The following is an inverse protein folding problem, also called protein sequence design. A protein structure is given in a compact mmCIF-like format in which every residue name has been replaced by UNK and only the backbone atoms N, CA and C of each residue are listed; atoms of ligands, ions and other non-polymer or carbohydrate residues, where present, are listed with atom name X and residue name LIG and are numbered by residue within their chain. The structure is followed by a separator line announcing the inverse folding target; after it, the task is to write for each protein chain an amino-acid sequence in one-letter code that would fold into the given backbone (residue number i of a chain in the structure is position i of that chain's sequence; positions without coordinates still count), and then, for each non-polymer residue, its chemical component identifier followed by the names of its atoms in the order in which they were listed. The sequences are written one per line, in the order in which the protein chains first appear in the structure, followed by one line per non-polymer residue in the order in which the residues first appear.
data_IF_495575858729
#
_entry.id   IF_495575858729
#
_cell.length_a   1.000
_cell.length_b   1.000
_cell.length_c   1.000
_cell.angle_alpha   90.00
_cell.angle_beta   90.00
_cell.angle_gamma   90.00
#
_symmetry.space_group_name_H-M   'P 1'
#
loop_
_entity.id
_entity.type
_entity.pdbx_description
1 polymer ?
#
# COMPACT_ATOMS: atom_id res chain seq x y z
N UNK A 1 19.98 -4.21 -9.81
CA UNK A 1 18.35 -4.95 -9.43
C UNK A 1 17.62 -3.81 -9.79
N UNK A 2 16.49 -4.55 -10.77
CA UNK A 2 15.27 -3.71 -11.15
C UNK A 2 14.82 -3.00 -9.96
N UNK A 3 14.78 -2.16 -9.36
CA UNK A 3 13.87 -0.96 -8.52
C UNK A 3 12.04 -1.58 -9.35
N UNK A 4 11.26 -1.65 -8.47
CA UNK A 4 9.97 -1.55 -9.28
C UNK A 4 9.01 -0.47 -8.18
N UNK A 5 7.94 0.01 -9.00
CA UNK A 5 7.26 1.12 -8.42
C UNK A 5 5.79 0.41 -8.03
N UNK A 6 4.63 1.38 -7.68
CA UNK A 6 3.78 0.90 -7.72
C UNK A 6 2.92 2.29 -7.67
N UNK A 7 2.21 2.56 -8.85
CA UNK A 7 1.26 3.65 -8.91
C UNK A 7 -0.03 3.68 -7.95
N UNK A 8 -0.32 4.94 -6.85
CA UNK A 8 -1.55 5.18 -6.70
C UNK A 8 -2.66 5.73 -7.80
N UNK A 9 -3.95 5.24 -7.54
CA UNK A 9 -4.64 5.73 -8.48
C UNK A 9 -5.79 5.81 -7.60
N UNK A 10 -6.14 7.55 -7.50
CA UNK A 10 -7.10 8.13 -6.02
C UNK A 10 -8.24 8.34 -7.10
N UNK A 11 -9.52 7.43 -7.79
CA UNK A 11 -10.24 8.47 -8.77
C UNK A 11 -11.66 8.41 -8.05
N UNK A 12 -12.66 8.75 -8.69
CA UNK A 12 -13.83 9.37 -8.29
C UNK A 12 -14.94 8.51 -9.12
N UNK A 13 -14.89 7.71 -9.92
CA UNK A 13 -15.75 7.00 -11.12
C UNK A 13 -14.54 5.51 -11.54
N UNK A 14 -15.45 4.78 -12.04
CA UNK A 14 -14.52 3.42 -12.41
C UNK A 14 -14.07 4.07 -13.84
N UNK A 15 -14.24 4.54 -14.96
CA UNK A 15 -14.24 5.18 -15.82
C UNK A 15 -12.63 5.99 -16.33
N UNK A 16 -12.28 6.57 -14.87
CA UNK A 16 -11.30 7.56 -14.80
C UNK A 16 -10.26 6.54 -14.05
N UNK A 17 -10.72 5.40 -13.03
CA UNK A 17 -9.74 4.55 -12.64
C UNK A 17 -9.08 3.65 -14.10
N UNK A 18 -9.94 3.17 -15.09
CA UNK A 18 -9.75 2.20 -16.23
C UNK A 18 -8.44 3.60 -16.89
N UNK A 19 -8.82 4.57 -17.21
CA UNK A 19 -8.05 4.97 -18.26
C UNK A 19 -6.77 5.33 -17.53
N UNK A 20 -6.53 5.60 -15.92
CA UNK A 20 -5.46 6.17 -15.74
C UNK A 20 -4.66 4.74 -15.29
N UNK A 21 -5.06 3.51 -15.20
CA UNK A 21 -4.50 2.01 -14.75
C UNK A 21 -4.34 2.27 -16.62
N UNK A 22 -4.84 1.78 -17.00
CA UNK A 22 -3.53 1.70 -18.51
C UNK A 22 -2.84 2.75 -18.89
N UNK A 23 -2.52 3.97 -18.60
CA UNK A 23 -1.28 4.52 -18.70
C UNK A 23 -0.30 3.40 -18.03
N UNK A 24 -0.58 3.62 -16.50
CA UNK A 24 0.17 3.67 -14.86
C UNK A 24 0.86 1.94 -15.75
N UNK A 25 0.21 1.48 -15.72
CA UNK A 25 0.61 -0.23 -16.25
C UNK A 25 1.51 -0.06 -17.39
N UNK A 26 1.61 0.70 -18.08
CA UNK A 26 2.76 1.14 -19.23
C UNK A 26 3.99 1.81 -18.82
N UNK A 27 3.84 2.24 -17.68
CA UNK A 27 5.09 3.10 -17.00
C UNK A 27 5.47 2.70 -16.02
N UNK A 28 5.24 1.49 -15.24
CA UNK A 28 4.97 0.87 -13.84
C UNK A 28 4.83 -0.01 -13.31
N UNK A 29 5.07 -1.34 -12.48
CA UNK A 29 5.15 -2.59 -12.42
C UNK A 29 3.65 -2.61 -11.64
N UNK A 30 3.55 -2.05 -10.45
CA UNK A 30 2.07 -1.95 -10.02
C UNK A 30 1.08 -0.90 -10.06
N UNK A 31 0.13 -0.83 -9.76
CA UNK A 31 -0.68 0.35 -9.66
C UNK A 31 -1.42 -0.42 -8.41
N UNK A 32 -1.71 0.54 -7.27
CA UNK A 32 -2.87 0.27 -6.12
C UNK A 32 -3.85 1.36 -6.66
N UNK A 33 -5.16 0.81 -6.54
CA UNK A 33 -6.55 1.41 -7.14
C UNK A 33 -6.96 1.30 -5.51
N UNK A 34 -7.54 2.98 -5.27
CA UNK A 34 -7.88 3.08 -3.73
C UNK A 34 -9.72 3.04 -4.07
N UNK A 35 -9.62 1.89 -3.92
CA UNK A 35 -11.55 2.02 -3.89
C UNK A 35 -12.68 3.11 -2.81
N UNK A 36 -11.92 3.71 -1.81
CA UNK A 36 -12.00 4.51 -0.79
C UNK A 36 -12.37 5.74 -1.36
N UNK A 37 -11.91 6.40 -2.70
CA UNK A 37 -12.37 7.07 -3.44
C UNK A 37 -13.25 7.30 -4.49
N UNK A 38 -14.09 5.57 -4.33
CA UNK A 38 -15.58 5.66 -5.25
C UNK A 38 -16.82 5.77 -4.58
N UNK A 39 -17.66 5.81 -4.98
CA UNK A 39 -19.44 5.58 -4.46
C UNK A 39 -19.04 3.68 -4.35
N UNK A 40 -19.65 3.45 -3.11
CA UNK A 40 -19.86 1.89 -2.67
C UNK A 40 -20.22 1.22 -3.97
N UNK A 41 -21.41 1.48 -4.39
CA UNK A 41 -22.14 1.41 -5.38
C UNK A 41 -21.43 0.94 -6.75
N UNK A 42 -20.33 1.61 -7.04
CA UNK A 42 -19.36 1.71 -8.26
C UNK A 42 -18.41 0.70 -8.37
N UNK A 43 -18.10 -0.18 -6.98
CA UNK A 43 -17.01 -0.89 -6.55
C UNK A 43 -17.10 -2.26 -7.37
N UNK A 44 -18.12 -2.92 -7.57
CA UNK A 44 -18.33 -3.75 -8.02
C UNK A 44 -18.08 -3.99 -9.86
N UNK A 45 -18.91 -2.90 -10.36
CA UNK A 45 -18.54 -2.76 -11.70
C UNK A 45 -16.89 -2.54 -12.20
N UNK A 46 -16.30 -1.87 -11.04
CA UNK A 46 -14.54 -0.94 -11.17
C UNK A 46 -14.26 -2.49 -11.53
N UNK A 47 -14.77 -3.61 -10.40
CA UNK A 47 -13.65 -4.59 -10.34
C UNK A 47 -13.75 -5.48 -11.60
N UNK A 48 -15.26 -5.16 -12.13
CA UNK A 48 -15.64 -5.77 -13.68
C UNK A 48 -14.65 -5.51 -14.81
N UNK A 49 -14.50 -4.30 -14.39
CA UNK A 49 -13.81 -3.31 -15.96
C UNK A 49 -12.73 -3.67 -15.54
N UNK A 50 -11.53 -3.51 -14.62
CA UNK A 50 -10.15 -3.67 -14.40
C UNK A 50 -9.77 -5.21 -14.06
N UNK A 51 -10.82 -6.31 -14.43
CA UNK A 51 -10.42 -7.80 -13.88
C UNK A 51 -9.28 -8.28 -14.48
N UNK A 52 -8.55 -8.16 -16.10
CA UNK A 52 -7.67 -8.57 -16.45
C UNK A 52 -6.37 -8.19 -15.98
N UNK A 53 -6.56 -7.24 -15.33
CA UNK A 53 -5.04 -6.19 -14.88
C UNK A 53 -4.93 -6.73 -13.72
N UNK A 54 -5.93 -7.01 -12.52
CA UNK A 54 -5.93 -7.21 -11.24
C UNK A 54 -4.36 -8.12 -10.53
N UNK A 55 -4.10 -8.85 -11.91
CA UNK A 55 -2.60 -9.46 -11.25
C UNK A 55 -1.64 -8.45 -10.86
N UNK A 56 -1.75 -7.14 -11.52
CA UNK A 56 -0.86 -6.17 -11.08
C UNK A 56 -1.08 -5.13 -10.47
N UNK A 57 -2.29 -5.36 -9.46
CA UNK A 57 -2.95 -4.15 -8.47
C UNK A 57 -3.28 -4.57 -6.99
N UNK A 58 -2.39 -3.71 -6.52
CA UNK A 58 -3.22 -3.55 -4.79
C UNK A 58 -4.34 -2.97 -4.83
N UNK A 59 -5.14 -3.94 -4.41
CA UNK A 59 -6.44 -3.59 -4.09
C UNK A 59 -6.79 -2.56 -2.58
N UNK A 60 -7.09 -1.59 -2.59
CA UNK A 60 -6.79 -0.65 -1.02
C UNK A 60 -8.43 -0.33 -0.89
N UNK A 61 -8.82 -0.46 0.24
CA UNK A 61 -10.54 0.20 0.36
C UNK A 61 -10.04 0.29 1.24
N UNK A 62 -9.38 2.00 2.14
CA UNK A 62 -8.58 2.67 3.41
C UNK A 62 -9.92 3.09 3.88
N UNK A 63 -10.08 2.77 5.24
CA UNK A 63 -11.08 3.38 6.25
C UNK A 63 -10.59 4.95 6.36
N UNK A 64 -11.37 5.68 6.92
CA UNK A 64 -11.49 7.32 7.60
C UNK A 64 -10.21 7.23 8.55
N UNK A 65 -10.00 6.23 9.55
CA UNK A 65 -9.23 6.19 10.69
C UNK A 65 -7.80 6.08 10.56
N UNK A 66 -7.25 5.38 8.92
CA UNK A 66 -6.20 5.53 9.08
C UNK A 66 -6.10 6.31 6.75
N UNK A 67 -6.55 7.46 7.18
CA UNK A 67 -6.18 8.56 6.19
C UNK A 67 -7.84 7.96 4.56
N UNK A 68 -8.32 7.16 4.73
CA UNK A 68 -8.96 7.11 3.83
C UNK A 68 -10.30 7.46 3.59
N UNK A 69 -11.03 7.73 2.73
CA UNK A 69 -12.40 8.24 2.27
C UNK A 69 -13.63 7.46 2.26
N UNK A 70 -13.16 5.91 2.71
CA UNK A 70 -14.48 5.52 2.98
C UNK A 70 -15.74 5.53 3.56
N UNK A 71 -16.71 5.75 3.11
CA UNK A 71 -18.12 6.26 4.42
C UNK A 71 -18.83 5.26 4.63
N UNK A 72 -19.16 4.19 4.26
CA UNK A 72 -19.60 3.10 4.92
C UNK A 72 -19.40 2.87 6.14
N UNK A 73 -20.11 2.02 7.07
CA UNK A 73 -19.97 1.07 8.22
C UNK A 73 -18.42 -0.08 7.68
N UNK A 74 -17.64 -0.41 9.05
CA UNK A 74 -16.90 -1.68 8.78
C UNK A 74 -17.78 -2.39 8.41
N UNK A 75 -18.64 -3.60 8.67
CA UNK A 75 -19.59 -4.19 8.48
C UNK A 75 -19.62 -3.96 7.09
N UNK A 76 -19.67 -2.85 6.21
CA UNK A 76 -19.96 -3.02 4.63
C UNK A 76 -18.53 -2.99 3.93
N UNK A 77 -17.55 -2.59 4.71
CA UNK A 77 -16.24 -2.37 4.17
C UNK A 77 -15.72 -3.96 4.06
N UNK A 78 -15.82 -4.47 5.20
CA UNK A 78 -15.53 -6.04 5.40
C UNK A 78 -16.60 -6.89 4.21
N UNK A 79 -17.31 -6.30 3.95
CA UNK A 79 -18.26 -7.02 2.66
C UNK A 79 -17.53 -7.01 1.24
N UNK A 80 -16.91 -5.49 1.65
CA UNK A 80 -16.29 -5.30 -0.19
C UNK A 80 -15.48 -5.76 0.03
N UNK A 81 -14.49 -6.09 1.49
CA UNK A 81 -12.89 -6.47 1.20
C UNK A 81 -12.77 -7.91 0.68
N UNK A 82 -13.90 -8.77 1.31
CA UNK A 82 -14.57 -10.22 0.98
C UNK A 82 -14.63 -10.54 -0.55
N UNK A 83 -16.02 -9.04 -0.95
CA UNK A 83 -16.17 -9.40 -2.40
C UNK A 83 -14.53 -9.30 -3.36
N UNK A 84 -13.84 -8.16 -3.12
CA UNK A 84 -12.36 -8.12 -3.77
C UNK A 84 -11.70 -9.05 -4.04
N UNK A 85 -11.55 -9.89 -2.57
CA UNK A 85 -10.65 -11.06 -2.49
C UNK A 85 -11.08 -12.45 -3.57
N UNK A 86 -12.40 -12.22 -3.99
CA UNK A 86 -12.47 -13.02 -4.82
C UNK A 86 -12.12 -12.84 -6.32
N UNK A 87 -11.60 -11.50 -6.45
CA UNK A 87 -10.96 -11.33 -7.82
C UNK A 87 -9.87 -11.67 -7.70
N UNK A 88 -9.15 -12.15 -6.32
CA UNK A 88 -7.73 -12.41 -7.00
C UNK A 88 -7.06 -11.50 -7.25
N UNK A 89 -6.63 -10.24 -6.58
CA UNK A 89 -5.81 -8.98 -7.13
C UNK A 89 -4.14 -9.27 -6.66
N UNK A 90 -3.35 -8.81 -7.36
CA UNK A 90 -1.75 -8.79 -6.84
C UNK A 90 -1.75 -8.86 -5.40
N UNK A 91 -2.31 -7.93 -4.50
CA UNK A 91 -2.34 -7.73 -3.07
C UNK A 91 -3.69 -7.33 -2.88
N UNK A 92 -4.50 -7.85 -1.88
CA UNK A 92 -5.21 -7.20 -1.29
C UNK A 92 -5.22 -6.69 0.10
N UNK A 93 -4.91 -4.79 0.35
CA UNK A 93 -4.80 -4.26 1.17
C UNK A 93 -5.70 -4.42 2.29
N UNK A 94 -5.30 -4.70 3.90
CA UNK A 94 -6.30 -4.74 4.65
C UNK A 94 -5.53 -4.53 6.18
N UNK A 95 -5.70 -3.26 6.80
CA UNK A 95 -5.35 -2.41 7.77
C UNK A 95 -5.40 -3.66 8.90
N UNK A 96 -3.99 -3.66 9.92
CA UNK A 96 -3.75 -4.64 10.96
C UNK A 96 -4.98 -4.19 11.98
N UNK A 97 -5.54 -3.08 11.97
CA UNK A 97 -6.44 -2.96 12.97
C UNK A 97 -7.40 -3.48 12.94
N UNK A 98 -8.31 -3.31 11.44
CA UNK A 98 -9.13 -4.08 10.89
C UNK A 98 -9.18 -6.09 11.15
N UNK A 99 -7.74 -6.45 10.62
CA UNK A 99 -7.76 -7.79 10.37
C UNK A 99 -7.20 -8.69 12.06
N UNK A 100 -6.73 -7.71 12.52
CA UNK A 100 -7.05 -8.47 14.49
C UNK A 100 -8.00 -8.14 15.36
N UNK A 101 -9.02 -7.51 14.79
CA UNK A 101 -10.44 -7.41 15.49
C UNK A 101 -11.29 -8.43 14.99
N UNK A 102 -10.88 -8.95 13.84
CA UNK A 102 -11.91 -9.74 13.01
C UNK A 102 -11.80 -10.76 12.56
N UNK A 103 -12.06 -12.31 13.51
CA UNK A 103 -11.51 -13.56 13.14
C UNK A 103 -12.23 -13.81 12.14
N UNK A 104 -13.07 -13.67 11.49
CA UNK A 104 -14.11 -14.59 10.16
C UNK A 104 -13.29 -14.18 9.41
N UNK A 105 -13.08 -12.63 9.14
CA UNK A 105 -12.49 -12.17 8.03
C UNK A 105 -10.95 -12.71 7.84
N UNK A 106 -10.32 -13.11 8.80
CA UNK A 106 -9.02 -13.84 9.11
C UNK A 106 -9.68 -14.98 8.06
N UNK A 107 -10.32 -15.79 8.50
CA UNK A 107 -11.11 -17.57 8.04
C UNK A 107 -11.15 -17.51 6.79
N UNK A 108 -12.32 -15.96 6.18
CA UNK A 108 -12.76 -16.12 5.00
C UNK A 108 -11.59 -16.00 3.80
N UNK A 109 -10.64 -14.91 3.85
CA UNK A 109 -9.56 -14.41 3.90
C UNK A 109 -8.61 -16.17 2.98
N UNK A 110 -8.16 -16.61 3.72
CA UNK A 110 -7.73 -17.66 3.95
C UNK A 110 -8.28 -18.86 3.35
N UNK A 111 -9.24 -18.91 2.79
CA UNK A 111 -10.15 -19.60 1.93
C UNK A 111 -10.10 -19.23 0.10
N UNK A 112 -9.50 -17.62 0.40
CA UNK A 112 -9.40 -17.70 -1.07
C UNK A 112 -7.96 -17.58 -1.46
N UNK A 113 -7.63 -17.53 -2.81
CA UNK A 113 -6.64 -17.44 -3.23
C UNK A 113 -5.63 -16.17 -3.05
N UNK A 114 -6.20 -15.14 -2.68
CA UNK A 114 -5.88 -13.51 -2.72
C UNK A 114 -4.77 -13.25 -1.87
N UNK A 115 -3.82 -12.98 -1.96
CA UNK A 115 -2.45 -12.66 -1.23
C UNK A 115 -2.51 -11.35 -0.30
N UNK A 116 -2.94 -11.19 1.15
CA UNK A 116 -2.97 -10.04 1.33
C UNK A 116 -1.56 -9.15 1.74
N UNK A 117 -1.72 -8.19 1.95
CA UNK A 117 -1.02 -6.91 2.59
C UNK A 117 -1.09 -6.23 3.34
N UNK A 118 -0.92 -7.01 4.65
CA UNK A 118 -1.25 -6.21 6.26
C UNK A 118 -0.48 -4.50 6.26
N UNK A 119 -1.42 -3.64 6.64
CA UNK A 119 -1.02 -2.41 6.24
C UNK A 119 -1.21 -1.86 7.72
N UNK A 120 -0.56 -0.88 7.79
CA UNK A 120 -0.59 0.14 9.64
C UNK A 120 0.52 1.66 9.00
N UNK A 121 -0.82 2.40 9.24
CA UNK A 121 -0.48 3.59 9.29
C UNK A 121 -0.30 4.38 10.15
N UNK A 122 0.95 5.20 10.75
CA UNK A 122 0.73 6.53 11.83
C UNK A 122 0.91 7.84 11.11
N UNK A 123 0.16 8.70 11.07
CA UNK A 123 0.08 9.93 10.62
C UNK A 123 0.57 11.03 11.87
N UNK A 124 1.04 10.40 12.78
CA UNK A 124 1.14 11.29 13.76
C UNK A 124 2.76 11.12 13.79
N UNK A 125 3.57 10.18 14.09
CA UNK A 125 4.54 10.22 14.22
C UNK A 125 5.68 8.95 14.18
N UNK A 126 6.73 8.49 13.71
CA UNK A 126 7.64 7.35 13.93
C UNK A 126 7.90 7.00 15.49
N UNK A 127 6.85 5.92 15.93
CA UNK A 127 7.44 4.88 16.35
C UNK A 127 8.74 4.61 16.91
N UNK A 128 9.45 4.03 18.13
CA UNK A 128 10.60 3.82 18.83
C UNK A 128 10.82 2.60 18.20
N UNK A 129 11.87 1.72 17.96
CA UNK A 129 12.15 0.74 17.13
C UNK A 129 11.67 -0.67 17.89
N UNK A 130 11.48 -0.62 19.07
CA UNK A 130 10.80 -1.76 19.65
C UNK A 130 9.58 -1.92 19.43
N UNK A 131 8.69 -0.61 19.71
CA UNK A 131 7.35 -0.54 19.26
C UNK A 131 7.06 -1.02 17.64
N UNK A 132 8.06 -0.35 16.62
CA UNK A 132 8.00 -1.04 15.44
C UNK A 132 8.29 -2.45 14.95
N UNK A 133 9.27 -2.93 15.88
CA UNK A 133 9.70 -4.74 15.62
C UNK A 133 8.54 -5.17 16.36
N UNK A 134 7.57 -4.74 16.90
CA UNK A 134 7.28 -5.57 17.70
C UNK A 134 5.01 -5.54 16.78
N UNK A 135 5.02 -4.28 16.18
CA UNK A 135 4.41 -4.01 15.47
C UNK A 135 3.94 -4.83 14.12
N UNK A 136 5.69 -4.80 13.21
CA UNK A 136 5.91 -5.79 12.35
C UNK A 136 5.63 -7.46 12.91
N UNK A 137 6.25 -7.88 13.46
CA UNK A 137 5.74 -9.12 14.27
C UNK A 137 4.32 -9.38 14.56
N UNK A 138 4.16 -8.40 14.82
CA UNK A 138 2.62 -8.73 15.09
C UNK A 138 1.76 -9.25 13.71
N UNK A 139 2.18 -7.96 12.86
CA UNK A 139 1.58 -8.03 11.48
C UNK A 139 2.12 -9.22 10.40
N UNK A 140 2.94 -9.64 10.64
CA UNK A 140 3.56 -10.79 9.89
C UNK A 140 2.61 -12.18 10.18
N UNK A 141 2.04 -11.97 11.67
CA UNK A 141 1.48 -13.61 11.97
C UNK A 141 0.03 -13.74 11.06
N UNK A 142 -0.55 -12.71 10.14
CA UNK A 142 -1.42 -12.32 9.31
C UNK A 142 -0.97 -13.09 7.69
N UNK A 143 -0.03 -12.12 7.14
CA UNK A 143 0.93 -12.56 6.27
C UNK A 143 2.29 -12.10 5.89
N UNK A 144 2.89 -12.66 5.49
CA UNK A 144 4.39 -12.70 4.92
C UNK A 144 4.88 -10.95 4.03
N UNK A 145 3.59 -10.42 3.74
CA UNK A 145 3.74 -8.91 3.05
C UNK A 145 3.14 -8.20 4.20
N UNK A 146 4.13 -7.01 4.36
CA UNK A 146 3.74 -5.99 5.64
C UNK A 146 3.97 -4.92 5.15
N UNK A 147 2.91 -3.66 5.61
CA UNK A 147 2.99 -2.27 5.33
C UNK A 147 3.43 -1.42 6.31
N UNK A 148 4.20 -0.59 6.49
CA UNK A 148 4.59 -0.14 7.88
C UNK A 148 4.42 1.84 7.22
N UNK A 149 3.71 2.50 7.50
CA UNK A 149 3.98 3.99 6.86
C UNK A 149 3.79 4.83 8.41
N UNK A 150 4.62 5.88 8.60
CA UNK A 150 5.02 6.46 9.24
C UNK A 150 4.78 7.86 9.05
N UNK A 151 4.77 8.75 9.95
CA UNK A 151 5.08 10.43 10.02
C UNK A 151 6.64 10.83 10.34
N UNK A 152 7.32 11.15 9.49
CA UNK A 152 8.66 11.22 10.18
C UNK A 152 8.68 12.76 10.34
N UNK A 153 9.14 13.45 11.19
CA UNK A 153 9.59 14.40 11.67
C UNK A 153 11.20 15.00 11.75
N UNK A 154 12.09 14.05 11.83
CA UNK A 154 13.14 14.36 11.60
C UNK A 154 13.84 13.62 11.12
N UNK A 155 15.31 13.15 10.46
CA UNK A 155 16.01 12.32 9.80
C UNK A 155 16.05 11.45 10.44
N UNK A 156 16.43 11.36 11.87
CA UNK A 156 16.43 10.27 12.48
C UNK A 156 15.17 9.20 12.69
N UNK A 157 13.48 9.92 12.65
CA UNK A 157 12.86 9.43 12.10
C UNK A 157 12.62 8.61 10.79
N UNK A 158 13.44 8.93 10.07
CA UNK A 158 13.35 8.32 8.85
C UNK A 158 14.85 6.80 8.53
N UNK A 159 15.57 7.16 9.41
CA UNK A 159 16.60 6.41 9.45
C UNK A 159 15.75 4.93 10.50
N UNK A 160 15.12 5.24 10.91
CA UNK A 160 14.66 4.27 12.48
C UNK A 160 13.84 3.71 11.40
N UNK A 161 13.16 3.73 10.80
CA UNK A 161 11.79 3.01 9.92
C UNK A 161 12.57 2.33 9.08
N UNK A 162 13.78 2.79 8.31
CA UNK A 162 14.43 2.42 7.03
C UNK A 162 15.30 1.09 8.11
N UNK A 163 15.75 1.12 9.70
CA UNK A 163 16.23 -0.22 10.23
C UNK A 163 15.52 -0.90 9.97
N UNK A 164 14.01 -1.20 10.10
CA UNK A 164 13.77 -2.54 10.18
C UNK A 164 13.65 -3.45 8.66
N UNK A 165 14.06 -2.92 7.92
CA UNK A 165 14.79 -4.03 6.71
C UNK A 165 15.33 -4.80 6.84
N UNK A 166 16.53 -4.40 7.42
CA UNK A 166 17.38 -5.51 8.65
C UNK A 166 16.87 -6.44 9.81
N UNK A 167 15.91 -6.80 10.04
CA UNK A 167 15.11 -7.22 11.34
C UNK A 167 14.63 -8.44 10.61
N UNK A 168 13.79 -8.60 9.76
CA UNK A 168 13.50 -9.56 9.12
C UNK A 168 13.61 -10.23 7.45
N UNK A 169 14.69 -10.56 6.90
CA UNK A 169 14.72 -10.91 5.37
C UNK A 169 14.01 -11.59 4.64
N UNK A 170 12.49 -12.26 5.68
CA UNK A 170 11.77 -13.41 5.06
C UNK A 170 10.05 -12.82 4.51
N UNK A 171 10.24 -11.58 5.41
CA UNK A 171 9.13 -10.57 5.24
C UNK A 171 9.13 -10.22 4.27
N UNK A 172 7.79 -9.97 2.97
CA UNK A 172 8.03 -8.88 2.04
C UNK A 172 7.59 -7.50 2.70
N UNK A 173 8.64 -6.67 3.06
CA UNK A 173 8.32 -5.23 4.11
C UNK A 173 8.29 -4.40 2.88
N UNK A 174 7.28 -3.17 2.99
CA UNK A 174 7.21 -2.11 2.34
C UNK A 174 7.12 -0.99 3.59
N UNK A 175 8.17 -0.45 4.19
CA UNK A 175 7.97 0.45 5.29
C UNK A 175 8.75 1.79 4.58
N UNK A 176 8.24 2.85 4.67
CA UNK A 176 8.74 4.22 4.82
C UNK A 176 8.45 5.22 5.67
N UNK A 177 8.28 6.46 5.37
CA UNK A 177 7.78 7.71 6.27
C UNK A 177 7.03 8.92 5.61
N UNK A 178 6.04 9.06 5.45
CA UNK A 178 5.51 10.15 5.02
C UNK A 178 6.39 11.53 5.51
N UNK A 179 5.58 12.97 4.82
CA UNK A 179 6.33 13.97 5.32
C UNK A 179 7.40 14.35 4.20
N UNK A 180 8.10 15.65 4.64
CA UNK A 180 9.09 16.18 3.43
C UNK A 180 10.66 15.88 4.08
N UNK A 181 10.51 15.53 5.38
CA UNK A 181 11.86 14.63 6.43
C UNK A 181 11.95 12.77 5.87
N UNK A 182 10.74 12.50 5.44
CA UNK A 182 10.69 11.51 5.35
C UNK A 182 10.67 10.81 3.83
N UNK A 183 10.72 11.78 2.76
CA UNK A 183 10.71 11.48 1.59
C UNK A 183 11.87 10.52 0.63
N UNK A 184 12.89 10.56 1.37
CA UNK A 184 14.16 9.88 1.26
C UNK A 184 14.05 8.26 1.55
N UNK A 185 13.02 8.25 2.51
CA UNK A 185 13.15 7.02 3.14
C UNK A 185 12.24 5.94 1.80
N UNK A 186 11.31 6.62 1.06
CA UNK A 186 10.66 6.13 -0.20
C UNK A 186 11.60 5.72 -1.08
N UNK A 187 12.52 6.00 -1.75
CA UNK A 187 13.83 5.91 -2.30
C UNK A 187 15.10 4.43 -1.57
N UNK A 188 15.40 5.06 -0.55
CA UNK A 188 16.16 3.99 0.51
C UNK A 188 15.68 3.10 0.61
N UNK A 189 14.13 2.40 0.61
CA UNK A 189 13.89 1.37 0.93
C UNK A 189 14.08 0.11 0.35
N UNK A 190 13.69 0.56 -1.38
CA UNK A 190 13.97 0.05 -2.37
C UNK A 190 15.49 -0.83 -2.41
N UNK A 191 16.68 -0.08 -1.79
CA UNK A 191 18.33 -0.23 -1.91
C UNK A 191 18.08 -1.91 -0.55
N UNK A 192 16.93 -1.43 0.41
CA UNK A 192 17.61 -1.83 1.40
C UNK A 192 16.44 -3.35 1.48
N UNK A 193 15.70 -2.95 0.26
CA UNK A 193 14.60 -4.48 0.08
C UNK A 193 13.47 -4.19 0.06
N UNK A 194 12.85 -3.16 -0.32
CA UNK A 194 11.34 -3.31 -0.55
C UNK A 194 10.96 -3.85 -1.41
N UNK A 195 10.03 -4.41 -1.93
CA UNK A 195 9.41 -5.06 -3.20
C UNK A 195 9.35 -3.98 -4.34
N UNK A 196 8.30 -3.06 -3.62
CA UNK A 196 8.29 -1.75 -4.44
C UNK A 196 8.14 -0.34 -3.64
N UNK A 197 8.16 0.50 -4.15
CA UNK A 197 8.22 2.16 -3.32
C UNK A 197 6.79 2.76 -3.89
N UNK A 198 5.56 3.10 -3.07
CA UNK A 198 4.60 4.37 -3.63
C UNK A 198 4.90 5.40 -4.09
N UNK A 199 4.57 5.31 -5.55
CA UNK A 199 4.55 7.18 -6.42
C UNK A 199 3.54 7.72 -6.66
N UNK A 200 3.11 8.59 -7.35
CA UNK A 200 2.13 9.47 -7.94
C UNK A 200 2.56 9.36 -9.69
N UNK A 201 1.07 9.40 -10.67
CA UNK A 201 0.96 9.35 -11.51
C UNK A 201 0.83 11.03 -11.86
N UNK A 202 2.02 12.02 -11.60
CA UNK A 202 1.85 13.38 -11.44
C UNK A 202 1.35 13.85 -10.02
N UNK A 203 0.44 14.03 -10.01
CA UNK A 203 -0.16 14.46 -8.20
C UNK A 203 -0.23 13.87 -7.64
N UNK A 204 0.52 14.11 -6.37
CA UNK A 204 0.51 13.22 -5.00
C UNK A 204 -0.77 12.67 -4.56
N UNK A 205 -0.54 11.28 -3.78
CA UNK A 205 -1.60 11.08 -3.52
C UNK A 205 -1.60 11.30 -2.00
N UNK A 206 -0.24 11.01 -1.36
CA UNK A 206 -0.05 11.25 -0.23
C UNK A 206 0.83 11.94 -0.06
N UNK A 207 1.39 12.99 1.43
CA UNK A 207 2.15 14.13 1.82
C UNK A 207 3.92 12.95 1.20
N UNK A 208 4.93 13.64 0.73
CA UNK A 208 6.26 13.61 0.09
C UNK A 208 6.30 12.68 -0.16
N UNK A 209 5.11 12.04 -1.33
CA UNK A 209 4.95 11.24 -2.21
C UNK A 209 5.87 11.52 -4.12
N UNK A 210 6.42 10.85 -4.62
CA UNK A 210 7.40 11.16 -5.47
C UNK A 210 6.17 11.39 -6.44
N UNK A 211 7.01 11.89 -7.74
CA UNK A 211 6.55 11.55 -9.08
C UNK A 211 6.65 10.50 -9.75
N UNK A 212 6.48 9.31 -10.46
CA UNK A 212 6.73 7.91 -11.40
C UNK A 212 8.01 8.70 -12.03
N UNK A 213 8.08 10.42 -12.48
CA UNK A 213 9.39 10.32 -13.31
C UNK A 213 10.70 10.82 -12.29
N UNK A 214 9.85 11.57 -11.13
CA UNK A 214 11.42 12.16 -9.91
C UNK A 214 11.90 10.73 -9.62
N UNK A 215 10.80 9.93 -9.24
CA UNK A 215 11.55 8.13 -8.70
C UNK A 215 12.61 7.67 -10.05
N UNK A 216 11.68 7.35 -11.07
CA UNK A 216 12.80 6.88 -12.05
C UNK A 216 14.57 7.60 -12.37
N UNK A 217 13.91 8.79 -12.49
CA UNK A 217 15.47 9.89 -12.86
C UNK A 217 16.54 9.31 -11.09
N UNK A 218 15.71 9.49 -9.65
CA UNK A 218 16.59 9.14 -9.22
C UNK A 218 17.17 7.65 -8.70
N UNK A 219 16.28 6.81 -9.42
CA UNK A 219 16.84 5.36 -9.44
C UNK A 219 17.72 5.09 -10.52
N UNK A 220 17.74 5.84 -11.80
CA UNK A 220 18.47 5.77 -12.74
C UNK A 220 20.04 6.82 -12.25
N UNK A 221 20.40 6.89 -11.36
CA UNK A 221 21.32 7.59 -10.80
C UNK A 221 22.18 6.26 -10.65
N UNK A 222 23.29 6.39 -11.79
CA UNK A 222 23.98 5.06 -10.99
C UNK A 222 25.20 5.79 -10.29
N UNK A 223 25.47 5.21 -8.64
CA UNK A 223 26.14 5.56 -7.73
C UNK A 223 27.14 4.36 -8.18
N UNK A 224 27.98 5.01 -9.00
CA UNK A 224 29.35 3.58 -9.20
C UNK A 224 30.04 3.78 -7.78
#
# INVERSE_FOLDING_TARGET
MKYKTCVSIAEDSPIKIKKNLKETLRRSDYAEVRFDFLKINEIPKTLEIIKKDLKKIVCTLRPKSEGGKFEGSEKERISILKLIAEYDPFLLDVEYNTIKKNKELVRYLKTTKTKILISWHDFKKTPKSPELKNKMMQMSKFSNSVKIVTTSKSVEDSTRILQMYSMNKKINLIAFAMGDSGRISRVLCLYLGSPYTYVSLGKPVAPGQFSLDEMKKIISLNVD
#
